data_IF_268410395206
#
_entry.id   IF_268410395206
#
_cell.length_a   1.000
_cell.length_b   1.000
_cell.length_c   1.000
_cell.angle_alpha   90.00
_cell.angle_beta   90.00
_cell.angle_gamma   90.00
#
_symmetry.space_group_name_H-M   'P 1'
#
loop_
_entity.id
_entity.type
_entity.pdbx_description
1 polymer ?
#
# COMPACT_ATOMS: atom_id res chain seq x y z
N UNK A 1 -8.24 13.35 -35.10
CA UNK A 1 -8.58 13.23 -34.81
C UNK A 1 -9.01 13.18 -34.95
N UNK A 2 -8.80 12.20 -34.91
CA UNK A 2 -9.76 12.21 -34.45
C UNK A 2 -10.22 12.13 -34.65
N UNK A 3 -10.00 12.24 -33.99
CA UNK A 3 -10.41 11.63 -34.29
C UNK A 3 -10.70 11.35 -34.13
N UNK A 4 -10.79 11.22 -33.62
CA UNK A 4 -11.40 11.04 -33.81
C UNK A 4 -12.43 10.68 -34.06
N UNK A 5 -12.21 10.84 -33.97
CA UNK A 5 -12.79 10.50 -33.46
C UNK A 5 -13.46 10.66 -33.80
N UNK A 6 -13.09 10.13 -33.05
CA UNK A 6 -13.97 9.98 -33.10
C UNK A 6 -13.70 9.31 -33.08
N UNK A 7 -13.77 9.58 -32.57
CA UNK A 7 -13.98 9.27 -32.69
C UNK A 7 -14.41 9.14 -32.42
N UNK A 8 -13.59 8.74 -31.82
CA UNK A 8 -13.89 8.52 -31.34
C UNK A 8 -13.79 8.35 -31.13
N UNK A 9 -14.38 8.53 -31.25
CA UNK A 9 -14.36 8.42 -30.56
C UNK A 9 -14.13 8.25 -30.16
N UNK A 10 -13.84 8.16 -29.95
CA UNK A 10 -13.60 8.53 -29.35
C UNK A 10 -13.17 8.13 -29.08
N UNK A 11 -13.25 7.60 -28.85
CA UNK A 11 -12.91 7.87 -28.39
C UNK A 11 -12.15 7.82 -28.59
N UNK A 12 -12.50 7.66 -28.12
CA UNK A 12 -12.38 7.77 -27.61
C UNK A 12 -11.68 8.25 -27.38
N UNK A 13 -11.54 7.93 -27.22
CA UNK A 13 -10.92 8.06 -26.78
C UNK A 13 -10.11 8.10 -26.65
N UNK A 14 -9.71 7.92 -26.28
CA UNK A 14 -8.99 7.81 -26.11
C UNK A 14 -8.37 7.68 -26.26
N UNK A 15 -8.04 7.79 -26.11
CA UNK A 15 -6.70 7.51 -26.10
C UNK A 15 -6.08 7.45 -26.24
N UNK A 16 -5.73 7.08 -26.40
CA UNK A 16 -4.64 7.26 -26.80
C UNK A 16 -3.82 6.68 -26.43
N UNK A 17 -3.74 9.17 -25.94
CA UNK A 17 -2.87 8.61 -26.18
C UNK A 17 -2.36 6.89 -26.33
N UNK A 18 -2.98 6.66 -27.25
CA UNK A 18 -2.35 5.15 -26.83
C UNK A 18 -2.70 4.46 -26.18
N UNK A 19 -2.65 4.30 -25.23
CA UNK A 19 -3.08 3.42 -23.53
C UNK A 19 -4.42 3.22 -23.66
N UNK A 20 -4.51 2.23 -23.94
CA UNK A 20 -6.37 1.62 -24.05
C UNK A 20 -6.32 0.59 -22.73
N UNK A 21 -7.08 1.03 -21.41
CA UNK A 21 -7.60 -0.10 -20.28
C UNK A 21 -8.42 -1.70 -21.11
N UNK A 22 -8.02 -2.76 -21.06
CA UNK A 22 -8.66 -3.46 -21.42
C UNK A 22 -10.06 -3.52 -21.01
N UNK A 23 -10.69 -4.04 -21.80
CA UNK A 23 -12.26 -3.89 -21.86
C UNK A 23 -12.59 -4.94 -20.30
N UNK A 24 -13.33 -4.89 -19.45
CA UNK A 24 -13.61 -5.68 -18.40
C UNK A 24 -14.61 -6.72 -18.72
N UNK A 25 -14.12 -7.98 -18.42
CA UNK A 25 -15.45 -8.89 -18.48
C UNK A 25 -17.23 -8.57 -18.67
N UNK A 26 -18.27 -8.87 -19.12
CA UNK A 26 -19.38 -9.03 -19.41
C UNK A 26 -19.45 -8.93 -17.91
N UNK A 27 -20.78 -8.15 -16.96
CA UNK A 27 -21.21 -8.82 -15.80
C UNK A 27 -21.82 -10.04 -15.69
N UNK A 28 -22.62 -10.29 -16.73
CA UNK A 28 -22.82 -11.61 -17.15
C UNK A 28 -22.77 -12.91 -17.03
N UNK A 29 -21.10 -12.61 -17.23
CA UNK A 29 -19.73 -13.58 -16.93
C UNK A 29 -19.98 -13.64 -15.71
N UNK A 30 -20.34 -13.34 -14.85
CA UNK A 30 -19.48 -13.50 -13.27
C UNK A 30 -21.10 -13.96 -12.88
N UNK A 31 -21.37 -15.26 -12.11
CA UNK A 31 -21.71 -15.82 -10.90
C UNK A 31 -22.28 -14.71 -10.08
N UNK A 32 -23.78 -14.19 -9.30
CA UNK A 32 -23.82 -13.53 -8.56
C UNK A 32 -22.73 -13.67 -7.33
N UNK A 33 -22.60 -15.12 -6.99
CA UNK A 33 -21.89 -15.01 -6.06
C UNK A 33 -20.28 -14.97 -5.74
N UNK A 34 -20.02 -15.12 -7.18
CA UNK A 34 -18.63 -14.38 -7.54
C UNK A 34 -18.73 -13.04 -7.40
N UNK A 35 -19.50 -12.23 -8.17
CA UNK A 35 -19.42 -10.87 -8.52
C UNK A 35 -19.94 -10.24 -7.15
N UNK A 36 -20.29 -10.39 -6.19
CA UNK A 36 -20.60 -10.32 -4.25
C UNK A 36 -18.98 -10.29 -3.48
N UNK A 37 -18.61 -11.44 -3.92
CA UNK A 37 -17.22 -11.59 -3.17
C UNK A 37 -16.08 -10.90 -3.96
N UNK A 38 -16.25 -9.88 -5.21
CA UNK A 38 -15.07 -9.13 -5.46
C UNK A 38 -15.75 -7.99 -5.04
N UNK A 39 -16.92 -7.72 -5.06
CA UNK A 39 -17.45 -6.44 -4.19
C UNK A 39 -17.30 -6.09 -2.91
N UNK A 40 -17.48 -7.35 -2.24
CA UNK A 40 -16.78 -7.30 -0.98
C UNK A 40 -15.66 -7.51 -0.36
N UNK A 41 -14.52 -7.65 -1.47
CA UNK A 41 -13.23 -7.71 -1.07
C UNK A 41 -12.61 -6.35 -1.77
N UNK A 42 -12.85 -5.55 -2.79
CA UNK A 42 -13.04 -4.27 -2.83
C UNK A 42 -13.08 -3.19 -2.13
N UNK A 43 -14.87 -3.28 -1.03
CA UNK A 43 -15.25 -2.52 0.01
C UNK A 43 -14.54 -3.05 0.95
N UNK A 44 -13.76 -3.89 1.59
CA UNK A 44 -13.44 -4.39 2.87
C UNK A 44 -12.25 -3.90 3.21
N UNK A 45 -12.56 -3.29 4.30
CA UNK A 45 -11.26 -2.84 5.38
C UNK A 45 -10.63 -3.26 6.02
N UNK A 46 -10.92 -5.04 5.99
CA UNK A 46 -10.04 -5.90 6.71
C UNK A 46 -9.04 -6.43 6.40
N UNK A 47 -7.89 -6.70 7.35
CA UNK A 47 -6.71 -6.72 7.12
C UNK A 47 -6.52 -8.38 6.30
N UNK A 48 -6.37 -8.96 5.51
CA UNK A 48 -6.10 -10.28 5.18
C UNK A 48 -4.28 -10.37 5.38
N UNK A 49 -4.44 -12.02 5.49
CA UNK A 49 -3.33 -12.82 6.05
C UNK A 49 -2.14 -12.38 4.80
N UNK A 50 -1.88 -11.87 3.88
CA UNK A 50 -0.48 -11.25 3.31
C UNK A 50 -0.50 -9.66 3.45
N UNK A 51 -1.31 -9.11 4.15
CA UNK A 51 -0.92 -7.96 4.62
C UNK A 51 -0.12 -8.00 5.84
N UNK A 52 -0.45 -8.69 6.91
CA UNK A 52 -0.53 -9.26 7.90
C UNK A 52 0.92 -9.71 8.11
N UNK A 53 1.26 -10.33 7.18
CA UNK A 53 2.78 -10.92 7.01
C UNK A 53 3.76 -10.15 6.77
N UNK A 54 3.10 -9.37 5.64
CA UNK A 54 4.47 -8.17 5.37
C UNK A 54 4.53 -7.18 6.02
N UNK A 55 3.51 -6.51 7.20
CA UNK A 55 4.13 -5.92 7.94
C UNK A 55 4.68 -6.20 8.91
N UNK A 56 4.34 -7.46 9.68
CA UNK A 56 4.91 -8.40 10.54
C UNK A 56 6.49 -8.77 10.04
N UNK A 57 6.74 -8.58 8.49
CA UNK A 57 8.07 -8.97 8.15
C UNK A 57 8.51 -7.75 8.65
N UNK A 58 8.27 -6.33 7.99
CA UNK A 58 8.59 -4.95 8.42
C UNK A 58 9.36 -4.42 9.56
N UNK A 59 8.11 -4.77 10.28
CA UNK A 59 8.15 -4.60 11.91
C UNK A 59 9.72 -5.06 12.32
N UNK A 60 9.72 -6.38 12.03
CA UNK A 60 10.95 -7.21 12.49
C UNK A 60 12.06 -6.49 11.99
N UNK A 61 11.73 -6.33 10.27
CA UNK A 61 13.38 -5.62 10.14
C UNK A 61 13.00 -4.36 10.57
N UNK A 62 12.44 -3.17 10.96
CA UNK A 62 12.57 -1.96 11.62
C UNK A 62 12.96 -2.59 13.37
N UNK A 63 12.78 -3.55 13.43
CA UNK A 63 13.51 -3.42 15.22
C UNK A 63 15.29 -3.67 15.27
N UNK A 64 15.74 -3.79 13.91
CA UNK A 64 17.23 -4.43 13.93
C UNK A 64 18.11 -3.13 14.07
N UNK A 65 19.05 -2.90 13.36
CA UNK A 65 20.07 -1.69 13.17
C UNK A 65 20.78 -1.55 12.43
N UNK A 66 20.52 -2.03 11.02
CA UNK A 66 21.20 -1.92 9.81
C UNK A 66 20.47 -0.45 9.22
N UNK A 67 20.79 -0.35 8.09
CA UNK A 67 20.33 0.93 6.82
C UNK A 67 18.91 0.60 6.91
N UNK A 68 19.14 -0.91 5.94
CA UNK A 68 17.84 -1.65 5.97
C UNK A 68 16.79 -1.28 7.07
N UNK A 69 17.09 -1.78 8.49
CA UNK A 69 15.91 -1.39 8.99
C UNK A 69 15.77 0.49 9.41
N UNK A 70 16.28 1.31 9.19
CA UNK A 70 16.14 2.86 9.11
C UNK A 70 15.14 2.75 8.33
N UNK A 71 15.61 2.53 6.66
CA UNK A 71 14.87 2.88 5.75
C UNK A 71 12.97 2.51 6.69
N UNK A 72 12.91 1.33 6.61
CA UNK A 72 11.62 0.47 7.12
C UNK A 72 11.25 0.71 8.16
N UNK A 73 12.02 1.47 9.22
CA UNK A 73 11.53 2.21 10.36
C UNK A 73 10.66 3.78 10.11
N UNK A 74 11.76 3.94 9.47
CA UNK A 74 11.42 5.54 8.84
C UNK A 74 9.56 5.38 7.73
N UNK A 75 9.86 4.33 7.18
CA UNK A 75 7.70 4.04 6.43
C UNK A 75 7.22 3.94 7.48
N UNK A 76 7.41 3.17 8.39
CA UNK A 76 6.27 2.36 9.61
C UNK A 76 6.15 3.73 10.47
N UNK A 77 7.02 4.43 10.84
CA UNK A 77 6.77 5.59 12.04
C UNK A 77 5.84 6.42 10.88
N UNK A 78 6.38 6.77 9.65
CA UNK A 78 5.31 7.92 9.23
C UNK A 78 3.63 7.69 9.31
N UNK A 79 3.73 6.23 9.54
CA UNK A 79 1.97 5.77 9.03
C UNK A 79 1.83 6.22 10.82
N UNK A 80 3.09 6.01 11.67
CA UNK A 80 2.33 6.28 13.07
C UNK A 80 2.35 7.26 13.30
N UNK A 81 2.86 8.25 13.19
CA UNK A 81 2.82 9.93 13.18
C UNK A 81 3.62 10.62 12.94
N UNK A 82 3.12 11.08 11.50
CA UNK A 82 4.61 11.88 10.95
C UNK A 82 4.35 12.87 11.39
N UNK A 83 4.09 13.51 12.08
CA UNK A 83 4.13 15.16 12.34
C UNK A 83 5.03 14.66 13.67
N UNK A 84 5.37 13.78 14.92
CA UNK A 84 6.11 13.92 15.74
C UNK A 84 7.48 13.07 15.03
N UNK A 85 6.99 11.88 14.33
CA UNK A 85 8.69 10.63 13.78
C UNK A 85 8.74 11.06 12.12
N UNK A 86 8.52 11.70 11.59
CA UNK A 86 9.11 12.44 10.64
C UNK A 86 7.96 11.93 9.48
N UNK A 87 7.88 12.41 8.03
CA UNK A 87 7.69 12.32 6.74
C UNK A 87 8.42 10.71 6.11
N UNK A 88 7.94 10.20 5.53
CA UNK A 88 8.83 9.36 4.48
C UNK A 88 8.59 9.75 3.22
N UNK A 89 10.14 9.80 2.97
CA UNK A 89 10.83 9.90 1.63
C UNK A 89 10.48 9.16 0.76
N UNK A 90 9.75 9.05 -0.37
CA UNK A 90 9.33 8.10 -1.48
C UNK A 90 10.85 7.44 -2.10
N UNK A 91 11.36 8.44 -2.35
CA UNK A 91 13.06 8.13 -3.14
C UNK A 91 13.69 6.57 -2.11
N UNK A 92 13.54 6.83 -0.70
CA UNK A 92 14.04 5.80 -0.09
C UNK A 92 13.89 4.36 -0.44
N UNK A 93 12.97 4.19 -1.26
CA UNK A 93 12.33 2.60 -1.49
C UNK A 93 13.48 2.66 -2.61
N UNK A 94 14.19 3.47 -3.57
CA UNK A 94 15.41 3.09 -4.31
C UNK A 94 16.45 2.33 -3.37
N UNK A 95 16.61 2.71 -2.16
CA UNK A 95 17.43 1.95 -1.05
C UNK A 95 17.24 0.71 -0.49
N UNK A 96 16.08 0.41 -0.72
CA UNK A 96 15.80 -1.47 0.23
C UNK A 96 15.73 -2.05 -0.77
N UNK A 97 16.21 -3.85 -0.34
CA UNK A 97 16.13 -4.55 -0.99
C UNK A 97 14.87 -4.88 -1.77
N UNK A 98 14.70 -5.53 -2.69
CA UNK A 98 13.03 -5.65 -3.52
C UNK A 98 12.38 -6.82 -2.81
N UNK A 99 12.95 -7.32 -2.04
CA UNK A 99 11.46 -8.22 -1.09
C UNK A 99 10.87 -6.99 0.26
N UNK A 100 11.87 -6.04 0.53
CA UNK A 100 11.21 -5.38 1.41
C UNK A 100 10.44 -4.14 1.11
N UNK A 101 10.84 -4.08 -0.43
CA UNK A 101 10.05 -2.52 -1.62
C UNK A 101 8.79 -3.53 -1.49
N UNK A 102 8.81 -4.70 -1.64
CA UNK A 102 7.31 -5.62 -1.97
C UNK A 102 6.86 -5.44 -0.81
N UNK A 103 7.16 -5.45 0.47
CA UNK A 103 6.29 -5.29 1.42
C UNK A 103 6.01 -4.17 2.38
N UNK A 104 7.20 -3.13 1.56
CA UNK A 104 6.37 -1.89 1.68
C UNK A 104 5.00 -1.49 0.96
N UNK A 105 5.24 -2.09 -0.39
CA UNK A 105 4.07 -1.58 -1.23
C UNK A 105 2.80 -2.12 -0.41
N UNK A 106 2.78 -3.92 0.19
CA UNK A 106 1.83 -4.25 0.29
C UNK A 106 1.58 -3.26 1.43
N UNK A 107 2.50 -3.24 2.30
CA UNK A 107 1.94 -2.33 3.78
C UNK A 107 1.39 -1.01 3.27
N UNK A 108 1.80 -0.37 1.81
CA UNK A 108 1.02 1.17 1.80
C UNK A 108 -0.31 0.49 1.29
N UNK A 109 -0.79 -0.37 0.13
CA UNK A 109 -2.04 -0.34 0.39
C UNK A 109 -2.65 -1.08 1.53
N UNK A 110 -2.24 -1.50 2.42
CA UNK A 110 -3.26 -1.80 3.56
C UNK A 110 -3.63 -0.27 4.48
N UNK A 111 -2.14 0.83 4.74
CA UNK A 111 -2.55 1.88 5.19
C UNK A 111 -3.74 2.68 4.55
N UNK A 112 -4.02 2.34 3.45
CA UNK A 112 -4.95 3.11 2.11
C UNK A 112 -6.09 2.73 2.52
N UNK A 113 -6.17 1.23 3.07
CA UNK A 113 -7.41 0.58 3.14
C UNK A 113 -7.74 0.92 4.33
N UNK A 114 -7.32 0.37 5.11
CA UNK A 114 -8.14 0.31 6.16
C UNK A 114 -8.55 1.60 7.61
N UNK A 115 -7.17 2.83 7.05
CA UNK A 115 -7.98 3.77 7.92
C UNK A 115 -7.43 4.35 8.88
N UNK A 116 -6.48 3.01 9.73
CA UNK A 116 -6.37 3.12 11.28
C UNK A 116 -5.04 3.30 11.10
N UNK A 117 -4.51 3.73 12.62
CA UNK A 117 -3.24 3.65 12.92
C UNK A 117 -2.74 2.11 13.43
N UNK A 118 -1.40 2.18 13.28
CA UNK A 118 -1.11 0.64 13.70
C UNK A 118 -1.24 0.11 14.64
N UNK A 119 -1.38 1.25 16.21
CA UNK A 119 -1.72 0.80 17.75
C UNK A 119 -3.01 -0.03 16.93
N UNK A 120 -4.43 0.30 16.51
CA UNK A 120 -5.84 0.15 16.44
C UNK A 120 -5.32 -1.25 15.75
N UNK A 121 -4.84 -1.79 15.29
CA UNK A 121 -4.58 -3.05 14.71
C UNK A 121 -3.93 -4.19 15.48
N UNK A 122 -3.41 -3.78 16.71
CA UNK A 122 -2.51 -4.59 18.20
C UNK A 122 -1.48 -4.48 17.63
N UNK A 123 -0.86 -3.50 17.13
CA UNK A 123 0.79 -3.52 16.95
C UNK A 123 1.46 -2.12 17.98
N UNK A 124 0.43 -1.42 18.80
CA UNK A 124 1.14 -0.78 20.05
C UNK A 124 2.58 -0.98 20.49
N UNK A 125 3.22 -1.93 20.93
CA UNK A 125 4.04 -2.32 21.60
C UNK A 125 5.41 -2.39 20.64
N UNK A 126 5.46 -3.54 19.31
CA UNK A 126 6.42 -3.35 18.77
C UNK A 126 6.49 -1.79 17.77
N UNK A 127 5.14 -1.01 17.84
CA UNK A 127 6.25 0.23 17.21
C UNK A 127 6.31 1.49 18.05
N UNK A 128 5.72 1.55 19.52
CA UNK A 128 6.79 1.87 20.73
C UNK A 128 8.32 1.57 20.78
N UNK A 129 8.90 0.15 20.07
CA UNK A 129 9.99 -0.45 19.86
C UNK A 129 10.73 0.34 19.35
N UNK A 130 10.39 0.25 18.30
CA UNK A 130 10.60 1.06 16.97
C UNK A 130 11.01 2.65 17.45
N UNK A 131 9.89 3.29 17.98
CA UNK A 131 10.19 4.73 18.17
C UNK A 131 11.44 4.72 19.27
N UNK A 132 11.61 4.01 20.26
CA UNK A 132 12.40 4.11 21.51
C UNK A 132 13.84 4.14 20.36
N UNK A 133 14.37 2.87 19.87
CA UNK A 133 15.50 2.70 18.58
C UNK A 133 16.12 3.67 17.93
N UNK A 134 14.41 4.01 16.90
CA UNK A 134 14.34 5.02 15.97
C UNK A 134 14.80 6.62 16.04
N UNK A 135 13.54 6.85 17.11
CA UNK A 135 13.69 8.30 17.88
C UNK A 135 13.52 8.45 19.15
N UNK A 136 14.56 8.38 19.81
CA UNK A 136 14.83 8.23 21.34
C UNK A 136 14.62 9.52 21.99
N UNK A 137 14.99 10.39 21.27
CA UNK A 137 14.45 11.83 21.58
C UNK A 137 12.91 11.67 22.23
N UNK A 138 12.15 11.40 21.85
CA UNK A 138 10.55 11.33 22.08
C UNK A 138 10.01 10.77 22.47
#
# INVERSE_FOLDING_TARGET
MHAIDKSQNGSDSTAKAGFEFPTPAAPEQFDPETLAELLGALDERTVNEEETAALERLIQVAQGYTGQSRRVADFLLAWWNAASCGAFDLTTLWGVDTGLAKDMVTVFGLVAKVNQYPDSLGYEEPFKRIVREWRPEL
#
